data_IF_905034919785
#
_entry.id   IF_905034919785
#
_cell.length_a   1.000
_cell.length_b   1.000
_cell.length_c   1.000
_cell.angle_alpha   90.00
_cell.angle_beta   90.00
_cell.angle_gamma   90.00
#
_symmetry.space_group_name_H-M   'P 1'
#
loop_
_entity.id
_entity.type
_entity.pdbx_description
1 polymer ?
#
# COMPACT_ATOMS: atom_id res chain seq x y z
N UNK A 1 21.50 11.73 10.70
CA UNK A 1 20.87 10.56 10.77
C UNK A 1 21.86 9.58 11.27
N UNK A 2 22.89 9.36 10.47
CA UNK A 2 23.98 8.11 10.57
C UNK A 2 24.67 8.57 11.80
N UNK A 3 25.07 9.42 12.26
CA UNK A 3 26.04 10.43 13.73
C UNK A 3 25.01 9.39 14.49
N UNK A 4 24.04 9.90 14.66
CA UNK A 4 22.49 9.16 15.49
C UNK A 4 22.67 8.15 15.51
N UNK A 5 22.56 7.54 14.47
CA UNK A 5 22.08 6.01 14.72
C UNK A 5 23.33 5.25 14.87
N UNK A 6 24.93 5.45 14.76
CA UNK A 6 26.03 4.74 15.10
C UNK A 6 26.08 5.47 16.93
N UNK A 7 25.46 6.21 17.23
CA UNK A 7 26.31 6.76 18.73
C UNK A 7 24.91 5.63 19.61
N UNK A 8 23.95 5.58 18.84
CA UNK A 8 22.65 4.62 19.43
C UNK A 8 23.28 3.38 19.50
N UNK A 9 24.18 2.79 18.70
CA UNK A 9 24.57 1.05 18.85
C UNK A 9 25.97 0.65 17.72
N UNK A 10 26.84 1.06 18.53
CA UNK A 10 28.03 1.11 17.50
C UNK A 10 28.61 -0.35 17.49
N UNK A 11 27.77 -1.72 18.03
CA UNK A 11 27.93 -2.50 17.36
C UNK A 11 27.02 -3.55 16.49
N UNK A 12 26.09 -3.03 16.02
CA UNK A 12 25.18 -3.12 14.99
C UNK A 12 25.56 -2.40 13.85
N UNK A 13 25.49 -2.93 12.58
CA UNK A 13 25.56 -2.38 11.16
C UNK A 13 24.49 -1.71 11.11
N UNK A 14 24.83 0.00 10.29
CA UNK A 14 23.64 0.30 9.45
C UNK A 14 23.07 0.29 8.25
N UNK A 15 22.21 -0.15 7.76
CA UNK A 15 21.80 -0.17 6.27
C UNK A 15 21.93 1.01 5.74
N UNK A 16 22.58 1.02 4.64
CA UNK A 16 22.58 2.40 3.59
C UNK A 16 21.90 2.05 2.47
N UNK A 17 20.76 2.55 1.81
CA UNK A 17 20.12 1.96 0.66
C UNK A 17 20.24 3.00 -0.37
N UNK A 18 20.43 3.13 -1.37
CA UNK A 18 19.56 4.02 -2.45
C UNK A 18 18.74 4.58 -2.49
N UNK A 19 18.10 5.82 -1.91
CA UNK A 19 16.92 6.50 -2.17
C UNK A 19 16.32 6.48 -4.10
N UNK A 20 15.20 5.70 -4.24
CA UNK A 20 14.52 5.61 -5.23
C UNK A 20 13.45 6.68 -5.51
N UNK A 21 13.18 7.37 -6.62
CA UNK A 21 12.00 8.04 -6.43
C UNK A 21 11.32 7.51 -7.13
N UNK A 22 9.64 7.65 -7.36
CA UNK A 22 9.15 6.46 -8.02
C UNK A 22 7.67 6.56 -7.37
N UNK A 23 7.06 5.22 -8.02
CA UNK A 23 5.49 5.08 -7.61
C UNK A 23 5.58 4.27 -6.72
N UNK A 24 5.33 4.39 -5.64
CA UNK A 24 5.34 3.15 -4.34
C UNK A 24 4.00 2.33 -4.74
N UNK A 25 4.15 0.82 -4.52
CA UNK A 25 2.70 -0.42 -5.00
C UNK A 25 3.10 -0.93 -3.87
N UNK A 26 1.97 -1.71 -3.25
CA UNK A 26 2.05 -2.40 -2.02
C UNK A 26 1.12 -3.67 -2.29
N UNK A 27 1.23 -4.83 -2.28
CA UNK A 27 0.86 -6.39 -2.13
C UNK A 27 0.89 -6.89 -1.12
N UNK A 28 -0.45 -7.03 -0.64
CA UNK A 28 -0.96 -8.27 -0.13
C UNK A 28 -1.34 -9.80 -0.26
N UNK A 29 -0.29 -11.04 -0.38
CA UNK A 29 -0.93 -11.81 -1.16
C UNK A 29 -0.56 -13.14 0.07
N UNK A 30 -1.36 -14.45 -0.52
CA UNK A 30 -1.49 -15.60 0.25
C UNK A 30 -0.52 -16.67 -0.71
N UNK A 31 0.06 -17.72 0.14
CA UNK A 31 0.85 -18.19 -0.54
C UNK A 31 0.60 -19.48 0.46
N UNK A 32 0.43 -21.07 -0.51
CA UNK A 32 0.19 -22.22 0.49
C UNK A 32 1.06 -23.09 -0.13
N UNK A 33 2.39 -22.32 -0.09
CA UNK A 33 3.66 -23.15 -0.47
C UNK A 33 3.51 -24.05 -1.74
N UNK A 34 2.67 -23.86 -2.90
CA UNK A 34 2.44 -24.35 -3.99
C UNK A 34 1.63 -23.77 -5.35
N UNK A 35 0.85 -22.80 -4.18
CA UNK A 35 0.02 -21.15 -5.49
C UNK A 35 0.09 -20.13 -4.91
N UNK A 36 -0.14 -18.96 -5.15
CA UNK A 36 -0.25 -17.99 -4.96
C UNK A 36 -1.43 -17.12 -4.87
N UNK A 37 -2.01 -16.32 -4.17
CA UNK A 37 -2.81 -15.22 -4.29
C UNK A 37 -2.49 -13.74 -4.30
N UNK A 38 -2.89 -13.52 -4.96
CA UNK A 38 -2.46 -11.80 -5.09
C UNK A 38 -4.12 -10.96 -5.30
N UNK A 39 -4.26 -10.61 -4.47
CA UNK A 39 -6.34 -10.28 -4.39
C UNK A 39 -6.66 -8.97 -4.71
N UNK A 40 -5.18 -8.34 -5.06
CA UNK A 40 -5.42 -6.89 -5.26
C UNK A 40 -4.04 -6.22 -5.44
N UNK A 41 -3.95 -5.58 -6.33
CA UNK A 41 -2.27 -4.06 -6.18
C UNK A 41 -2.66 -2.79 -5.62
N UNK A 42 -2.23 -2.36 -4.78
CA UNK A 42 -2.63 -1.07 -4.33
C UNK A 42 -1.16 -0.20 -4.78
N UNK A 43 -2.06 1.48 -5.19
CA UNK A 43 -1.13 2.00 -5.16
C UNK A 43 -1.07 3.35 -4.20
N UNK A 44 0.09 4.02 -4.12
CA UNK A 44 0.33 4.61 -2.93
C UNK A 44 0.39 6.15 -3.68
N UNK A 45 -0.02 7.55 -2.84
CA UNK A 45 -0.52 8.55 -3.67
C UNK A 45 0.68 9.50 -2.64
N UNK A 46 1.43 9.13 -1.60
CA UNK A 46 2.40 9.80 -1.00
C UNK A 46 3.59 9.54 -1.75
N UNK A 47 4.59 10.47 -1.55
CA UNK A 47 5.84 10.77 -2.02
C UNK A 47 6.71 9.40 -1.54
N UNK A 48 7.63 8.52 -2.22
CA UNK A 48 8.68 7.27 -1.35
C UNK A 48 9.13 8.02 -0.18
N UNK A 49 9.11 6.87 0.64
CA UNK A 49 9.56 6.95 1.81
C UNK A 49 8.99 7.52 3.10
N UNK A 50 7.18 7.41 2.67
CA UNK A 50 6.40 7.45 4.16
C UNK A 50 5.86 6.07 3.94
N UNK A 51 5.98 5.61 5.31
CA UNK A 51 5.50 5.00 6.02
C UNK A 51 4.46 4.57 5.51
N UNK A 52 3.85 3.01 4.74
CA UNK A 52 2.22 2.69 4.23
C UNK A 52 1.50 2.80 4.83
N UNK A 53 1.16 2.90 5.86
CA UNK A 53 0.25 2.95 6.96
C UNK A 53 -0.40 4.17 6.94
N UNK A 54 0.55 5.19 6.82
CA UNK A 54 -0.06 6.85 7.06
C UNK A 54 0.02 7.46 5.46
N UNK A 55 0.02 6.38 4.41
CA UNK A 55 -0.06 6.55 3.07
C UNK A 55 -1.51 6.35 2.67
N UNK A 56 -2.26 7.22 1.95
CA UNK A 56 -3.12 6.85 1.05
C UNK A 56 -3.10 5.92 -0.16
N UNK A 57 -3.96 4.92 0.20
CA UNK A 57 -3.71 3.60 -0.90
C UNK A 57 -5.37 3.34 -1.85
N UNK A 58 -5.15 3.53 -3.25
CA UNK A 58 -5.80 3.35 -4.55
C UNK A 58 -5.63 1.69 -4.76
N UNK A 59 -7.61 1.58 -4.55
CA UNK A 59 -7.15 -0.05 -5.18
C UNK A 59 -8.61 0.51 -6.30
N UNK A 60 -8.40 -0.55 -7.73
CA UNK A 60 -7.25 -0.74 -8.45
C UNK A 60 -6.22 0.26 -8.40
N UNK A 61 -5.00 -0.31 -9.00
CA UNK A 61 -3.90 1.24 -8.76
C UNK A 61 -4.28 2.22 -10.61
N UNK A 62 -4.15 3.35 -10.48
CA UNK A 62 -4.78 4.09 -11.40
C UNK A 62 -3.74 4.40 -12.41
N UNK A 63 -2.30 4.41 -11.57
CA UNK A 63 -1.10 4.76 -13.16
C UNK A 63 -0.02 3.24 -13.14
N UNK A 64 -0.25 2.03 -12.75
CA UNK A 64 0.52 1.35 -13.35
C UNK A 64 0.06 0.60 -14.59
N UNK A 65 0.63 0.29 -15.40
CA UNK A 65 0.96 0.17 -16.76
C UNK A 65 0.14 -2.05 -16.05
N UNK A 66 -0.26 -2.89 -17.23
CA UNK A 66 -0.73 -4.13 -17.11
C UNK A 66 0.46 -4.89 -17.15
N UNK A 67 1.71 -3.92 -17.90
CA UNK A 67 3.21 -4.54 -17.54
C UNK A 67 3.79 -4.55 -16.52
N UNK A 68 3.53 -3.61 -16.25
CA UNK A 68 4.11 -3.46 -14.82
C UNK A 68 3.17 -3.85 -13.88
N UNK A 69 2.35 -4.27 -13.80
CA UNK A 69 1.25 -5.40 -13.12
C UNK A 69 1.70 -6.72 -13.25
N UNK A 70 2.11 -7.08 -14.46
CA UNK A 70 2.66 -8.80 -14.80
C UNK A 70 3.84 -9.15 -13.40
N UNK A 71 4.60 -7.43 -14.06
CA UNK A 71 6.18 -7.77 -13.23
C UNK A 71 5.74 -8.43 -11.80
N UNK A 72 5.58 -7.30 -11.10
CA UNK A 72 4.89 -6.95 -9.58
C UNK A 72 4.21 -8.56 -9.18
N UNK A 73 3.46 -9.04 -10.17
CA UNK A 73 2.77 -10.37 -9.92
C UNK A 73 4.11 -11.25 -10.09
N UNK A 74 4.42 -11.07 -10.75
CA UNK A 74 5.74 -12.29 -11.10
C UNK A 74 6.55 -12.41 -9.41
N UNK A 75 6.92 -11.37 -9.15
CA UNK A 75 7.98 -11.20 -8.45
C UNK A 75 7.51 -11.94 -7.51
N UNK A 76 6.06 -11.02 -6.55
CA UNK A 76 4.96 -11.83 -5.81
C UNK A 76 5.01 -12.99 -5.76
N UNK A 77 4.77 -13.88 -6.80
CA UNK A 77 4.68 -15.12 -6.71
C UNK A 77 6.46 -16.05 -6.42
N UNK A 78 7.52 -15.54 -7.39
CA UNK A 78 8.54 -16.05 -7.27
C UNK A 78 9.13 -15.49 -5.09
N UNK A 79 8.94 -14.59 -4.73
CA UNK A 79 8.71 -14.13 -3.29
C UNK A 79 8.33 -15.02 -2.43
N UNK A 80 6.88 -15.65 -2.22
CA UNK A 80 5.99 -16.40 -1.77
C UNK A 80 6.69 -17.89 -2.15
N UNK A 81 6.82 -18.31 -3.19
CA UNK A 81 7.26 -19.46 -3.34
C UNK A 81 8.91 -19.87 -2.97
N UNK A 82 10.09 -18.52 -3.28
CA UNK A 82 11.36 -19.03 -2.81
C UNK A 82 11.65 -18.57 -1.54
N UNK A 83 11.04 -17.75 -0.76
CA UNK A 83 11.32 -17.86 0.72
C UNK A 83 10.45 -18.88 1.21
N UNK A 84 9.23 -19.51 0.63
CA UNK A 84 8.87 -21.05 1.35
C UNK A 84 7.39 -20.10 2.34
N UNK A 85 6.93 -19.27 2.09
CA UNK A 85 6.02 -18.73 3.05
C UNK A 85 4.87 -19.49 2.58
N UNK A 86 4.19 -19.50 3.51
CA UNK A 86 2.81 -20.43 4.24
C UNK A 86 1.66 -19.11 4.80
N UNK A 87 0.32 -19.11 4.21
CA UNK A 87 0.11 -17.70 4.95
C UNK A 87 -0.18 -16.28 4.03
N UNK A 88 -0.39 -15.73 4.81
CA UNK A 88 -0.29 -13.93 4.71
C UNK A 88 1.08 -13.39 4.23
N UNK A 89 1.38 -12.32 3.35
CA UNK A 89 2.74 -11.78 3.28
C UNK A 89 2.50 -10.63 2.40
N UNK A 90 3.33 -9.63 3.21
CA UNK A 90 3.18 -8.25 2.44
C UNK A 90 4.45 -7.99 1.55
N UNK A 91 4.39 -7.24 0.06
CA UNK A 91 5.27 -6.76 -0.30
C UNK A 91 5.51 -5.26 -1.28
N UNK A 92 6.47 -4.42 -0.99
CA UNK A 92 6.32 -2.75 -0.66
C UNK A 92 7.49 -3.10 -2.12
N UNK A 93 6.89 -2.34 -3.21
CA UNK A 93 7.71 -2.16 -4.58
C UNK A 93 7.81 -0.89 -4.57
N UNK A 94 8.82 -0.26 -5.49
CA UNK A 94 8.57 1.33 -6.28
C UNK A 94 8.92 0.91 -7.72
N UNK A 95 7.79 1.61 -8.25
CA UNK A 95 8.20 1.52 -9.78
C UNK A 95 8.88 3.11 -10.20
N UNK A 96 9.82 2.76 -10.70
CA UNK A 96 10.44 4.71 -11.12
C UNK A 96 10.00 5.28 -12.43
N UNK A 97 10.48 6.00 -12.77
CA UNK A 97 9.92 6.74 -14.15
C UNK A 97 9.97 5.90 -15.45
N UNK A 98 10.85 4.98 -15.95
CA UNK A 98 11.16 4.10 -16.51
C UNK A 98 10.62 2.77 -16.35
N UNK A 99 9.66 2.47 -15.42
CA UNK A 99 8.73 1.32 -15.43
C UNK A 99 9.36 0.21 -14.94
N UNK A 100 10.62 0.76 -14.22
CA UNK A 100 11.84 -0.47 -13.28
C UNK A 100 10.94 -0.66 -12.01
N UNK A 101 10.83 -1.95 -11.99
CA UNK A 101 9.99 -2.86 -10.64
C UNK A 101 11.02 -2.79 -9.45
N UNK A 102 11.05 -1.99 -8.34
CA UNK A 102 12.09 -2.46 -7.55
C UNK A 102 11.70 -2.83 -5.87
N UNK A 103 11.98 -3.96 -5.69
CA UNK A 103 11.29 -4.37 -3.97
C UNK A 103 12.20 -3.47 -2.98
N UNK A 104 11.52 -3.06 -1.86
CA UNK A 104 11.64 -2.44 -0.78
C UNK A 104 12.19 -3.73 0.33
N UNK A 105 11.13 -4.35 0.84
CA UNK A 105 10.88 -5.09 1.69
C UNK A 105 9.98 -6.16 1.39
N UNK A 106 10.02 -7.28 2.36
CA UNK A 106 8.91 -8.63 2.22
C UNK A 106 8.52 -8.58 3.33
N UNK A 107 7.44 -8.84 4.32
CA UNK A 107 6.74 -8.81 5.31
C UNK A 107 6.18 -10.16 5.62
N UNK A 108 6.54 -11.04 6.26
CA UNK A 108 5.58 -12.97 6.11
C UNK A 108 4.75 -12.64 6.78
N UNK A 109 3.98 -11.96 7.09
CA UNK A 109 2.77 -11.55 7.76
C UNK A 109 2.11 -10.81 7.23
N UNK A 110 1.21 -10.85 8.09
CA UNK A 110 -0.49 -9.65 7.87
C UNK A 110 -0.01 -8.27 8.19
N UNK A 111 -0.88 -7.32 7.00
CA UNK A 111 -0.56 -6.20 7.08
C UNK A 111 -1.79 -4.95 7.53
N UNK A 112 -1.63 -4.37 7.40
CA UNK A 112 -2.78 -3.00 7.72
C UNK A 112 -3.69 -3.10 6.93
N UNK A 113 -3.07 -3.30 5.53
CA UNK A 113 -4.34 -3.35 4.39
C UNK A 113 -4.83 -4.64 4.46
N UNK A 114 -5.01 -5.77 4.96
CA UNK A 114 -5.64 -6.85 4.42
C UNK A 114 -6.90 -6.32 5.24
N UNK A 115 -7.33 -5.78 6.24
CA UNK A 115 -9.00 -5.73 6.49
C UNK A 115 -9.39 -4.39 4.90
N UNK A 116 -8.83 -3.52 4.24
CA UNK A 116 -9.01 -3.11 3.38
C UNK A 116 -9.33 -3.87 2.21
N UNK A 117 -8.20 -4.31 1.75
CA UNK A 117 -8.56 -4.92 0.66
C UNK A 117 -9.80 -6.29 0.95
N UNK A 118 -9.39 -6.98 1.92
CA UNK A 118 -10.89 -7.76 2.21
C UNK A 118 -11.82 -7.56 1.61
N UNK A 119 -12.46 -5.77 1.96
CA UNK A 119 -13.69 -5.03 1.94
C UNK A 119 -13.54 -4.93 0.46
N UNK A 120 -12.38 -4.07 -0.26
CA UNK A 120 -12.37 -4.17 -1.48
C UNK A 120 -12.47 -4.75 -2.73
N UNK A 121 -12.27 -6.25 -2.66
CA UNK A 121 -12.31 -6.94 -3.18
C UNK A 121 -13.18 -7.76 -3.25
N UNK A 122 -14.06 -8.41 -1.60
CA UNK A 122 -14.94 -9.32 -1.18
C UNK A 122 -14.31 -10.46 -0.73
N UNK A 123 -12.96 -10.37 -0.98
CA UNK A 123 -12.36 -12.12 -0.20
C UNK A 123 -12.05 -11.78 1.13
N UNK A 124 -11.98 -12.75 1.79
CA UNK A 124 -12.11 -13.14 3.37
C UNK A 124 -10.74 -13.10 3.74
N UNK A 125 -9.16 -12.59 3.25
CA UNK A 125 -8.47 -12.59 3.18
C UNK A 125 -7.19 -13.27 4.56
N UNK A 126 -8.23 -12.93 5.95
CA UNK A 126 -7.49 -13.59 7.24
C UNK A 126 -8.02 -15.07 7.27
N UNK A 127 -9.40 -15.19 6.58
CA UNK A 127 -10.17 -16.51 6.86
C UNK A 127 -9.35 -17.51 5.77
N UNK A 128 -8.86 -17.29 4.52
CA UNK A 128 -8.12 -17.76 3.61
C UNK A 128 -6.97 -17.91 4.14
N UNK A 129 -6.05 -17.29 4.84
CA UNK A 129 -4.51 -17.10 5.12
C UNK A 129 -4.88 -18.28 6.24
N UNK A 130 -6.18 -18.26 7.05
CA UNK A 130 -5.74 -18.81 8.37
C UNK A 130 -6.01 -20.40 7.96
N UNK A 131 -7.01 -20.96 6.68
CA UNK A 131 -7.35 -22.10 6.24
C UNK A 131 -5.87 -22.78 5.65
N UNK A 132 -5.11 -22.01 5.07
CA UNK A 132 -3.96 -22.17 4.28
C UNK A 132 -3.01 -22.92 5.01
N UNK A 133 -2.71 -21.76 6.54
CA UNK A 133 -1.78 -22.00 7.67
C UNK A 133 -2.36 -23.96 8.34
N UNK A 134 -3.56 -23.75 8.18
CA UNK A 134 -4.29 -25.38 8.78
C UNK A 134 -4.12 -26.70 7.78
N UNK A 135 -3.84 -26.28 6.43
CA UNK A 135 -3.14 -27.09 5.42
C UNK A 135 -4.22 -27.11 4.58
N UNK A 136 -5.25 -26.48 4.04
CA UNK A 136 -6.31 -26.53 3.38
C UNK A 136 -5.59 -25.15 2.18
N UNK A 137 -5.36 -26.25 0.95
CA UNK A 137 -5.01 -25.23 0.38
C UNK A 137 -5.89 -24.24 -0.61
N UNK A 138 -5.24 -23.25 -1.12
CA UNK A 138 -6.02 -22.27 -2.28
C UNK A 138 -6.88 -22.75 -3.78
N UNK A 139 -7.02 -23.87 -3.75
CA UNK A 139 -7.52 -24.83 -4.88
C UNK A 139 -8.54 -24.97 -4.12
N UNK A 140 -8.02 -25.60 -2.93
CA UNK A 140 -9.67 -26.28 -1.90
C UNK A 140 -10.63 -25.15 -1.85
N UNK A 141 -10.15 -24.27 -1.19
CA UNK A 141 -10.57 -23.43 -1.17
C UNK A 141 -11.84 -21.97 -2.12
N UNK A 142 -11.51 -22.83 -3.46
CA UNK A 142 -12.09 -22.51 -5.14
C UNK A 142 -11.34 -21.30 -5.72
N UNK A 143 -9.91 -20.73 -5.39
CA UNK A 143 -9.06 -19.94 -5.80
C UNK A 143 -8.17 -20.40 -6.72
N UNK A 144 -8.14 -19.91 -7.68
CA UNK A 144 -7.27 -20.88 -9.03
C UNK A 144 -6.33 -19.73 -9.79
N UNK A 145 -6.88 -18.39 -9.57
CA UNK A 145 -6.12 -17.21 -10.20
C UNK A 145 -5.10 -16.88 -9.47
N UNK A 146 -3.62 -16.59 -10.02
CA UNK A 146 -2.94 -15.73 -9.03
C UNK A 146 -3.19 -14.44 -9.11
N UNK A 147 -4.50 -14.02 -9.93
CA UNK A 147 -4.36 -12.52 -9.63
C UNK A 147 -5.74 -12.58 -10.47
N UNK A 148 -7.17 -12.26 -9.46
CA UNK A 148 -8.64 -11.88 -10.21
C UNK A 148 -8.82 -11.10 -11.37
N UNK A 149 -9.61 -10.74 -11.41
CA UNK A 149 -10.25 -9.37 -12.37
C UNK A 149 -10.58 -8.07 -11.43
N UNK A 150 -10.07 -7.21 -11.99
CA UNK A 150 -10.15 -6.01 -10.78
C UNK A 150 -11.66 -5.21 -10.94
N UNK A 151 -11.61 -4.73 -9.94
CA UNK A 151 -13.24 -4.15 -9.69
C UNK A 151 -13.24 -3.16 -10.32
N UNK A 152 -14.49 -2.39 -11.05
CA UNK A 152 -14.92 -1.40 -11.62
C UNK A 152 -14.94 -0.07 -10.81
N UNK A 153 -15.06 -0.07 -10.13
CA UNK A 153 -14.95 0.87 -8.52
C UNK A 153 -13.48 0.82 -8.02
N UNK A 154 -13.55 2.05 -7.82
CA UNK A 154 -12.05 2.84 -6.66
C UNK A 154 -12.48 2.85 -6.08
N UNK A 155 -11.47 2.07 -5.00
CA UNK A 155 -11.67 2.12 -3.44
C UNK A 155 -10.37 2.76 -3.01
N UNK A 156 -10.69 3.88 -1.66
CA UNK A 156 -9.53 4.25 -1.55
C UNK A 156 -8.97 3.95 0.36
N UNK A 157 -8.24 3.76 0.69
CA UNK A 157 -7.99 3.99 2.13
C UNK A 157 -7.37 5.01 2.66
N UNK A 158 -7.76 6.19 2.77
CA UNK A 158 -7.15 7.09 3.94
C UNK A 158 -6.92 6.94 6.01
N UNK A 159 -5.34 7.56 5.89
CA UNK A 159 -4.94 7.12 7.46
C UNK A 159 -5.98 8.21 8.32
N UNK A 160 -5.88 7.56 9.49
CA UNK A 160 -6.45 8.61 10.47
C UNK A 160 -5.56 8.93 11.44
N UNK A 161 -5.14 10.28 11.67
CA UNK A 161 -4.19 10.74 12.43
C UNK A 161 -4.80 11.04 14.08
N UNK A 162 -4.08 10.92 15.30
CA UNK A 162 -4.95 11.48 15.99
C UNK A 162 -3.36 12.81 16.76
N UNK A 163 -2.84 12.86 15.91
CA UNK A 163 -1.92 14.29 16.58
C UNK A 163 -2.84 15.52 17.72
N UNK A 164 -3.89 15.76 18.01
CA UNK A 164 -4.58 16.60 18.55
C UNK A 164 -4.10 15.92 19.92
N UNK A 165 -4.30 14.40 20.19
CA UNK A 165 -3.97 13.63 21.27
C UNK A 165 -2.63 12.80 21.66
N UNK A 166 -1.62 13.03 20.81
CA UNK A 166 -0.13 12.96 20.50
C UNK A 166 0.70 14.09 21.10
N UNK A 167 0.67 14.59 22.05
CA UNK A 167 1.60 16.05 22.06
C UNK A 167 2.62 15.75 21.70
N UNK A 168 3.53 16.55 21.19
CA UNK A 168 4.91 16.21 20.76
C UNK A 168 5.35 16.15 19.61
N UNK A 169 4.22 15.14 19.17
CA UNK A 169 4.42 14.42 17.72
C UNK A 169 4.54 15.50 16.31
N UNK A 170 5.73 14.90 15.68
CA UNK A 170 5.60 16.27 13.79
C UNK A 170 4.75 15.77 13.23
N UNK A 171 3.66 16.11 12.63
CA UNK A 171 2.96 16.03 11.83
C UNK A 171 3.44 15.68 10.56
N UNK A 172 5.04 15.86 10.37
CA UNK A 172 4.91 15.07 8.80
C UNK A 172 5.52 14.16 8.38
N UNK A 173 5.09 13.55 7.12
CA UNK A 173 4.92 12.14 7.05
C UNK A 173 6.88 11.34 7.09
N UNK A 174 6.92 10.54 7.62
CA UNK A 174 8.02 10.28 7.69
C UNK A 174 8.36 8.08 7.49
N UNK A 175 8.99 7.17 7.00
CA UNK A 175 9.48 6.07 7.16
C UNK A 175 8.34 5.40 8.83
N UNK A 176 8.55 6.26 9.84
CA UNK A 176 8.00 6.30 11.03
C UNK A 176 6.09 6.06 10.93
N UNK A 177 5.72 5.38 11.49
CA UNK A 177 3.97 5.20 11.23
C UNK A 177 3.31 6.12 12.57
N UNK A 178 3.03 7.21 11.95
CA UNK A 178 2.21 7.82 12.93
C UNK A 178 0.66 7.59 13.04
N UNK A 179 -0.34 7.21 11.79
CA UNK A 179 -1.50 6.95 12.12
C UNK A 179 -2.03 6.09 12.87
N UNK A 180 -3.21 6.17 13.26
CA UNK A 180 -3.70 5.62 14.75
C UNK A 180 -5.36 4.63 13.91
N UNK A 181 -5.17 5.13 12.93
CA UNK A 181 -6.62 4.45 12.23
C UNK A 181 -6.76 4.37 11.16
N UNK A 182 -7.53 3.84 10.21
CA UNK A 182 -7.74 4.05 8.29
C UNK A 182 -9.28 4.04 8.49
N UNK A 183 -9.97 4.99 7.50
CA UNK A 183 -10.96 5.17 6.79
C UNK A 183 -11.35 4.35 5.52
N UNK A 184 -11.85 4.41 4.56
CA UNK A 184 -12.50 4.09 3.14
C UNK A 184 -13.67 4.32 2.65
N UNK A 185 -13.19 5.11 1.00
CA UNK A 185 -13.99 6.01 0.27
C UNK A 185 -14.28 5.03 -0.54
N UNK A 186 -15.20 4.80 -1.13
CA UNK A 186 -15.25 4.08 -2.51
C UNK A 186 -16.39 4.72 -3.61
N UNK A 187 -16.11 4.41 -4.74
CA UNK A 187 -16.99 5.27 -5.67
C UNK A 187 -16.65 4.54 -7.11
N UNK A 188 -17.45 4.92 -8.30
CA UNK A 188 -17.06 5.08 -9.65
C UNK A 188 -15.83 5.57 -10.07
N UNK A 189 -15.97 6.91 -9.71
CA UNK A 189 -14.40 7.75 -9.95
C UNK A 189 -13.82 7.97 -9.10
N UNK A 190 -12.71 7.96 -8.98
CA UNK A 190 -11.44 7.91 -8.38
C UNK A 190 -11.15 9.88 -7.24
N UNK A 191 -11.79 10.15 -7.68
CA UNK A 191 -11.60 11.96 -7.02
C UNK A 191 -12.99 11.83 -6.14
N UNK A 192 -14.14 11.12 -6.80
CA UNK A 192 -15.01 10.57 -5.33
C UNK A 192 -14.26 9.60 -4.49
N UNK A 193 -14.18 8.78 -4.57
CA UNK A 193 -13.68 8.21 -3.68
C UNK A 193 -12.90 8.37 -2.71
N UNK A 194 -11.69 9.40 -3.34
CA UNK A 194 -10.75 9.68 -2.14
C UNK A 194 -11.44 11.21 -1.50
N UNK A 195 -12.35 11.74 -2.00
CA UNK A 195 -13.02 12.93 -1.01
C UNK A 195 -14.18 12.13 -0.39
N UNK A 196 -14.81 11.22 -0.32
CA UNK A 196 -15.27 10.04 0.88
C UNK A 196 -14.20 9.51 1.65
N UNK A 197 -13.02 9.41 1.33
CA UNK A 197 -12.36 8.90 2.27
C UNK A 197 -11.81 9.56 2.89
N UNK A 198 -10.97 11.31 2.49
CA UNK A 198 -10.90 11.74 3.27
C UNK A 198 -11.89 12.64 4.23
N UNK A 199 -13.58 12.35 4.20
CA UNK A 199 -14.23 13.22 5.24
C UNK A 199 -14.06 12.16 5.93
N UNK A 200 -14.61 10.82 5.70
CA UNK A 200 -14.16 9.56 6.41
C UNK A 200 -13.19 9.41 7.55
N UNK A 201 -11.81 9.66 7.03
CA UNK A 201 -11.34 10.04 7.97
C UNK A 201 -10.99 11.45 9.18
N UNK A 202 -11.36 11.86 8.96
CA UNK A 202 -11.61 13.09 9.43
C UNK A 202 -11.21 14.49 8.68
N UNK A 203 -10.59 14.15 7.78
CA UNK A 203 -10.23 15.49 7.26
C UNK A 203 -11.29 16.20 6.15
N UNK A 204 -12.03 17.43 6.67
CA UNK A 204 -12.90 18.40 6.07
C UNK A 204 -12.44 19.36 4.70
N UNK A 205 -12.79 18.31 3.83
CA UNK A 205 -12.23 18.93 2.49
C UNK A 205 -13.35 19.96 2.25
N UNK A 206 -13.14 21.16 1.97
CA UNK A 206 -14.90 22.18 2.13
C UNK A 206 -14.87 22.52 0.61
N UNK A 207 -15.87 22.13 -0.03
CA UNK A 207 -16.60 22.99 -1.49
C UNK A 207 -16.53 24.02 -1.70
N UNK A 208 -16.22 25.19 -0.98
CA UNK A 208 -16.59 26.63 -0.65
C UNK A 208 -15.72 27.37 -0.46
N UNK A 209 -14.97 28.58 -0.86
CA UNK A 209 -14.63 29.78 0.08
C UNK A 209 -13.58 29.50 -1.29
N UNK A 210 -11.91 29.96 -0.64
CA UNK A 210 -10.77 30.50 -1.91
C UNK A 210 -9.75 29.64 -1.01
N UNK A 211 -9.37 28.71 -2.19
CA UNK A 211 -8.05 27.78 -2.03
C UNK A 211 -7.24 28.66 -2.30
N UNK A 212 -5.96 28.48 -1.56
CA UNK A 212 -4.59 28.66 -2.03
C UNK A 212 -4.56 27.71 -2.25
N UNK A 213 -3.70 27.27 -3.48
CA UNK A 213 -2.80 26.22 -3.94
C UNK A 213 -1.39 27.01 -4.50
N UNK A 214 -0.26 25.54 -3.93
CA UNK A 214 1.00 25.66 -3.70
C UNK A 214 1.37 24.06 -5.04
N UNK A 215 2.16 24.49 -6.26
CA UNK A 215 2.18 23.32 -6.74
C UNK A 215 3.77 23.37 -7.41
N UNK A 216 4.13 22.31 -7.53
CA UNK A 216 5.27 22.07 -7.92
C UNK A 216 4.98 22.71 -9.88
N UNK A 217 6.26 23.54 -10.26
CA UNK A 217 5.81 24.07 -11.91
C UNK A 217 5.55 22.71 -12.91
N UNK A 218 5.88 21.35 -12.98
CA UNK A 218 5.29 20.51 -13.59
C UNK A 218 3.94 20.11 -13.54
N UNK A 219 3.90 20.35 -12.19
CA UNK A 219 2.29 19.50 -12.20
C UNK A 219 1.11 21.43 -12.09
N UNK A 220 1.51 22.05 -12.04
CA UNK A 220 0.77 23.57 -12.82
C UNK A 220 -0.24 23.04 -14.15
N UNK A 221 -0.14 22.61 -15.06
CA UNK A 221 -0.52 22.53 -16.15
C UNK A 221 -1.77 21.60 -16.15
N UNK A 222 -2.01 20.64 -15.22
CA UNK A 222 -3.13 19.57 -14.76
C UNK A 222 -3.80 20.14 -13.39
N UNK A 223 -3.08 20.68 -12.46
CA UNK A 223 -3.61 21.30 -11.35
C UNK A 223 -4.35 22.41 -11.28
N UNK A 224 -3.60 23.50 -12.20
CA UNK A 224 -4.81 24.88 -12.55
C UNK A 224 -5.36 24.78 -13.53
N UNK A 225 -7.18 25.63 -13.61
CA UNK A 225 -8.37 24.86 -14.34
C UNK A 225 -7.59 26.31 -15.46
#
# INVERSE_FOLDING_TARGET
>A
YLKTAVEINEKQPVLVDKYISGREVEVDAICDGRDVFVPGIMELVERTGVHSGDSISVYPPFSISDKVKGTILTYAKKLGLGIGIVGLYNIQFIVDKSDHVYIIEVNPRSSRTVPFLSKATGYQLADIATNVILGTSLKEQGIFDLYPPEKERCYVKAPVFSFAKLHGLDAYLSPEMKSTGEAIGYDKKLSRAMYKALQASGMNVQNYGTVFVTLADEDKPEGLP
#
